data_IF_582072993359
#
_entry.id   IF_582072993359
#
_cell.length_a   1.000
_cell.length_b   1.000
_cell.length_c   1.000
_cell.angle_alpha   90.00
_cell.angle_beta   90.00
_cell.angle_gamma   90.00
#
_symmetry.space_group_name_H-M   'P 1'
#
loop_
_entity.id
_entity.type
_entity.pdbx_description
1 polymer ?
#
# COMPACT_ATOMS: atom_id res chain seq x y z
N UNK A 1 16.02 20.57 49.60
CA UNK A 1 17.10 19.01 48.62
C UNK A 1 15.95 18.36 47.68
N UNK A 2 15.97 18.27 46.47
CA UNK A 2 15.74 17.45 45.64
C UNK A 2 14.59 16.56 45.54
N UNK A 3 13.29 17.54 45.47
CA UNK A 3 11.85 16.81 44.71
C UNK A 3 12.08 15.56 43.72
N UNK A 4 12.11 13.91 44.13
CA UNK A 4 12.31 13.46 43.27
C UNK A 4 11.11 13.14 42.40
N UNK A 5 11.86 13.51 40.96
CA UNK A 5 10.98 13.55 39.57
C UNK A 5 10.42 11.98 39.37
N UNK A 6 9.20 11.54 38.92
CA UNK A 6 8.48 10.33 38.22
C UNK A 6 9.41 10.02 37.15
N UNK A 7 10.03 9.25 36.82
CA UNK A 7 10.75 8.76 35.49
C UNK A 7 9.72 8.41 34.99
N UNK A 8 9.26 9.15 33.70
CA UNK A 8 8.22 8.81 32.40
C UNK A 8 8.89 6.96 31.50
N UNK A 9 7.54 6.58 31.85
CA UNK A 9 8.49 5.04 31.08
C UNK A 9 7.54 4.84 30.03
N UNK A 10 8.25 5.74 28.96
CA UNK A 10 8.35 5.65 27.74
C UNK A 10 9.35 5.91 26.89
N UNK A 11 10.59 4.97 27.26
CA UNK A 11 11.51 4.33 26.47
C UNK A 11 11.09 3.38 25.45
N UNK A 12 11.14 3.92 24.03
CA UNK A 12 11.37 3.35 23.25
C UNK A 12 11.14 2.03 23.04
N UNK A 13 10.58 0.75 22.58
CA UNK A 13 10.54 -0.03 21.35
C UNK A 13 11.43 0.21 20.24
N UNK A 14 12.95 -0.60 20.33
CA UNK A 14 13.19 -0.23 18.77
C UNK A 14 13.07 -1.26 18.05
N UNK A 15 11.72 -1.49 17.86
CA UNK A 15 11.29 -2.56 16.75
C UNK A 15 12.40 -2.11 15.57
N UNK A 16 12.69 -2.98 14.95
CA UNK A 16 13.73 -3.13 13.52
C UNK A 16 12.80 -2.85 12.64
N UNK A 17 13.36 -1.60 11.80
CA UNK A 17 12.13 -1.08 10.56
C UNK A 17 11.74 -2.11 9.73
N UNK A 18 10.55 -2.10 9.45
CA UNK A 18 9.70 -2.84 8.61
C UNK A 18 10.57 -3.60 7.49
N UNK A 19 10.13 -4.88 6.96
CA UNK A 19 10.44 -5.02 5.89
C UNK A 19 10.08 -4.46 4.71
N UNK A 20 9.03 -4.52 4.42
CA UNK A 20 7.95 -3.49 3.36
C UNK A 20 7.22 -2.49 4.36
N UNK A 21 6.95 -1.41 3.24
CA UNK A 21 6.30 -0.25 3.88
C UNK A 21 5.48 -0.27 2.47
N UNK A 22 3.97 0.13 3.18
CA UNK A 22 2.74 0.28 1.93
C UNK A 22 2.36 1.27 1.94
N UNK A 23 2.24 1.82 1.06
CA UNK A 23 1.74 3.40 0.40
C UNK A 23 0.46 3.75 -0.20
N UNK A 24 -0.69 4.12 1.14
CA UNK A 24 -2.06 4.08 0.44
C UNK A 24 -2.40 5.84 0.60
N UNK A 25 -2.65 6.57 -0.99
CA UNK A 25 -2.76 7.83 -0.90
C UNK A 25 -4.00 7.40 -1.27
N UNK A 26 -5.42 8.32 -1.06
CA UNK A 26 -6.78 8.42 -0.84
C UNK A 26 -7.21 9.14 -0.41
N UNK A 27 -8.29 9.67 -1.17
CA UNK A 27 -9.08 11.00 -1.42
C UNK A 27 -10.68 10.30 -1.85
N UNK A 28 -11.30 10.31 -0.38
CA UNK A 28 -13.23 10.06 -0.89
C UNK A 28 -12.98 8.04 -1.38
N UNK A 29 -11.85 7.09 -0.38
CA UNK A 29 -11.79 5.77 -0.94
C UNK A 29 -13.13 4.97 -0.14
N UNK A 30 -14.33 5.59 0.92
CA UNK A 30 -14.66 4.83 1.57
C UNK A 30 -15.42 3.74 1.25
N UNK A 31 -16.25 3.42 -0.14
CA UNK A 31 -16.44 2.33 -0.61
C UNK A 31 -15.90 1.36 -0.85
N UNK A 32 -14.08 0.88 -0.85
CA UNK A 32 -13.55 0.11 -1.13
C UNK A 32 -12.26 -0.15 -0.02
N UNK A 33 -12.10 0.78 0.73
CA UNK A 33 -10.91 0.98 1.11
C UNK A 33 -10.49 0.06 2.89
N UNK A 34 -11.68 -0.37 3.34
CA UNK A 34 -11.92 -0.88 4.40
C UNK A 34 -11.43 -2.69 3.96
N UNK A 35 -12.30 -3.02 2.87
CA UNK A 35 -11.94 -4.61 2.35
C UNK A 35 -10.73 -4.16 2.13
N UNK A 36 -9.64 -3.56 1.38
CA UNK A 36 -8.69 -3.22 0.52
C UNK A 36 -7.58 -3.42 1.67
N UNK A 37 -8.21 -2.79 2.77
CA UNK A 37 -6.53 -2.52 4.10
C UNK A 37 -6.58 -3.71 4.82
N UNK A 38 -7.91 -4.20 4.89
CA UNK A 38 -8.10 -5.81 5.19
C UNK A 38 -7.50 -6.74 5.04
N UNK A 39 -7.23 -7.01 3.48
CA UNK A 39 -7.10 -8.14 2.62
C UNK A 39 -5.63 -7.38 2.57
N UNK A 40 -4.58 -6.28 2.96
CA UNK A 40 -3.46 -6.33 3.35
C UNK A 40 -2.78 -6.51 4.48
N UNK A 41 -3.93 -6.48 5.48
CA UNK A 41 -3.77 -6.70 7.30
C UNK A 41 -3.97 -8.45 7.35
N UNK A 42 -4.47 -9.18 6.64
CA UNK A 42 -4.48 -10.64 6.23
C UNK A 42 -3.11 -11.26 5.74
N UNK A 43 -2.25 -10.78 5.12
CA UNK A 43 -1.00 -11.33 4.28
C UNK A 43 -0.39 -12.07 5.28
N UNK A 44 0.47 -13.29 5.42
CA UNK A 44 1.25 -13.66 6.01
C UNK A 44 2.45 -13.13 6.20
N UNK A 45 3.47 -12.32 5.37
CA UNK A 45 4.02 -11.73 5.84
C UNK A 45 3.99 -10.30 6.81
N UNK A 46 4.50 -10.82 7.83
CA UNK A 46 3.62 -9.76 9.27
C UNK A 46 4.94 -8.61 9.45
N UNK A 47 6.03 -8.87 8.93
CA UNK A 47 7.13 -7.53 8.92
C UNK A 47 6.66 -6.29 7.95
N UNK A 48 5.67 -5.52 7.94
CA UNK A 48 5.42 -4.55 7.02
C UNK A 48 4.94 -3.54 8.03
N UNK A 49 4.53 -2.12 7.30
CA UNK A 49 3.32 -0.85 7.42
C UNK A 49 3.00 -0.53 6.53
N UNK A 50 1.65 -0.24 6.84
CA UNK A 50 1.04 0.29 5.86
C UNK A 50 0.32 2.00 5.96
N UNK A 51 1.16 3.11 5.50
CA UNK A 51 1.18 3.93 5.24
C UNK A 51 -0.31 4.40 4.93
N UNK A 52 -1.53 5.24 5.53
CA UNK A 52 -2.42 6.30 4.33
C UNK A 52 -2.57 7.49 4.41
N UNK A 53 -2.21 8.22 3.84
CA UNK A 53 -2.66 9.68 3.06
C UNK A 53 -3.80 9.85 3.18
N UNK A 54 -4.85 9.92 3.96
CA UNK A 54 -5.85 10.75 3.46
C UNK A 54 -6.02 12.64 3.05
N UNK A 55 -6.07 12.83 1.72
CA UNK A 55 -6.02 13.88 1.27
C UNK A 55 -7.18 15.02 1.37
N UNK A 56 -7.53 15.22 2.77
CA UNK A 56 -8.85 15.77 3.26
C UNK A 56 -10.14 14.85 2.36
N UNK A 57 -10.68 13.71 2.45
CA UNK A 57 -11.28 13.45 2.09
C UNK A 57 -13.05 13.88 3.15
N UNK A 58 -14.08 13.95 2.25
CA UNK A 58 -15.49 14.58 3.00
C UNK A 58 -16.26 13.21 3.14
N UNK A 59 -16.32 11.85 3.05
CA UNK A 59 -17.00 10.79 3.10
C UNK A 59 -16.33 9.97 4.51
N UNK A 60 -16.81 8.81 4.71
CA UNK A 60 -16.31 8.40 5.65
C UNK A 60 -14.82 7.66 5.69
N UNK A 61 -14.07 7.98 4.51
CA UNK A 61 -12.95 7.61 4.61
C UNK A 61 -12.01 7.72 5.96
N UNK A 62 -11.82 8.58 6.43
CA UNK A 62 -11.36 9.50 7.30
C UNK A 62 -11.83 8.40 8.61
N UNK A 63 -13.46 8.25 9.17
CA UNK A 63 -13.62 7.07 10.02
C UNK A 63 -13.36 5.55 9.94
N UNK A 64 -13.18 5.23 8.58
CA UNK A 64 -13.16 3.78 8.49
C UNK A 64 -11.53 3.79 8.73
N UNK A 65 -10.70 4.65 8.18
CA UNK A 65 -8.62 4.57 8.45
C UNK A 65 -8.73 4.46 10.12
N UNK A 66 -9.20 5.59 11.34
CA UNK A 66 -8.91 5.54 12.17
C UNK A 66 -9.31 5.06 13.12
N UNK A 67 -10.30 3.87 12.85
CA UNK A 67 -11.12 2.86 13.34
C UNK A 67 -9.92 1.84 12.96
N UNK A 68 -9.43 1.25 11.86
CA UNK A 68 -8.39 0.48 11.46
C UNK A 68 -7.47 0.52 11.92
N UNK A 69 -7.01 1.83 12.19
CA UNK A 69 -5.63 2.33 13.05
C UNK A 69 -5.16 2.22 14.13
N UNK A 70 -6.64 2.45 15.07
CA UNK A 70 -6.91 1.69 16.16
C UNK A 70 -6.46 0.21 16.34
N UNK A 71 -7.39 -0.52 15.62
CA UNK A 71 -7.12 -2.08 15.68
C UNK A 71 -6.16 -2.75 15.72
N UNK A 72 -4.96 -2.23 14.31
CA UNK A 72 -3.54 -3.43 13.94
C UNK A 72 -2.40 -1.51 14.50
N UNK A 73 -1.90 -2.23 14.68
CA UNK A 73 -0.78 -1.45 15.70
C UNK A 73 0.50 -1.32 13.94
N UNK A 74 0.29 -2.11 12.72
CA UNK A 74 0.68 -2.06 11.90
C UNK A 74 0.40 -0.51 10.90
N UNK A 75 -1.09 0.13 11.03
CA UNK A 75 -1.42 1.48 10.71
C UNK A 75 -0.49 2.43 10.67
N UNK A 76 -0.23 3.26 10.33
CA UNK A 76 0.34 4.61 10.11
C UNK A 76 -1.23 5.35 9.31
N UNK A 77 -2.01 6.12 10.31
CA UNK A 77 -2.95 7.03 9.52
C UNK A 77 -2.45 8.44 9.34
N UNK A 78 -2.37 9.33 8.29
CA UNK A 78 -2.14 10.70 8.06
C UNK A 78 -3.13 11.07 7.30
N UNK A 79 -3.97 12.07 8.07
CA UNK A 79 -4.81 13.31 7.15
C UNK A 79 -3.93 14.71 6.63
N UNK A 80 -4.26 14.67 5.55
CA UNK A 80 -3.89 16.78 5.05
C UNK A 80 -4.94 17.68 5.77
N UNK A 81 -5.14 18.27 6.14
CA UNK A 81 -5.74 19.38 6.72
C UNK A 81 -6.48 20.13 5.00
N UNK A 82 -6.20 19.97 4.32
CA UNK A 82 -6.71 20.32 2.72
C UNK A 82 -6.38 19.17 1.57
N UNK A 83 -6.49 19.32 0.73
CA UNK A 83 -6.41 18.22 -0.34
C UNK A 83 -5.26 18.75 -1.37
N UNK A 84 -3.98 17.96 -1.13
CA UNK A 84 -2.94 19.07 -1.87
C UNK A 84 -2.37 18.44 -2.87
N UNK A 85 -3.60 17.47 -3.64
CA UNK A 85 -3.39 17.15 -5.21
C UNK A 85 -2.57 15.41 -5.03
N UNK A 86 -2.96 15.18 -6.45
CA UNK A 86 -2.45 13.44 -6.08
C UNK A 86 -1.10 13.23 -6.47
N UNK A 87 0.08 14.02 -6.37
CA UNK A 87 1.39 13.70 -6.62
C UNK A 87 1.82 14.13 -5.30
N UNK A 88 1.50 14.79 -4.71
CA UNK A 88 2.07 15.43 -3.47
C UNK A 88 1.42 14.51 -2.31
N UNK A 89 0.27 13.62 -2.51
CA UNK A 89 -0.30 12.59 -1.54
C UNK A 89 0.42 11.20 -1.65
N UNK A 90 0.66 11.19 -3.28
CA UNK A 90 1.81 9.96 -3.31
C UNK A 90 3.06 10.01 -2.68
N UNK A 91 3.95 11.55 -3.01
CA UNK A 91 4.97 11.47 -2.87
C UNK A 91 5.38 11.42 -0.86
N UNK A 92 4.26 11.79 -0.56
CA UNK A 92 3.92 11.66 1.23
C UNK A 92 4.12 10.63 1.70
N UNK A 93 3.59 9.35 0.96
CA UNK A 93 3.36 7.92 1.64
C UNK A 93 4.59 7.15 1.40
N UNK A 94 5.22 7.74 -0.15
CA UNK A 94 6.69 7.33 0.29
C UNK A 94 7.82 7.61 0.77
N UNK A 95 7.62 9.18 1.38
CA UNK A 95 8.65 10.10 2.08
C UNK A 95 8.51 9.38 3.70
N UNK A 96 7.08 9.33 3.79
CA UNK A 96 6.66 8.55 5.16
C UNK A 96 7.37 7.18 5.20
N UNK A 97 7.70 6.58 4.22
CA UNK A 97 8.22 4.73 4.50
C UNK A 97 9.31 4.68 5.24
N UNK A 98 9.52 3.42 6.00
CA UNK A 98 10.95 3.62 6.50
C UNK A 98 11.57 1.81 6.31
N UNK A 99 11.01 1.27 5.13
CA UNK A 99 10.85 -0.07 5.11
C UNK A 99 12.02 -0.25 3.61
N UNK A 100 12.58 -1.77 3.98
CA UNK A 100 13.62 -2.04 3.06
C UNK A 100 13.27 -1.66 1.55
N UNK A 101 11.73 -2.38 1.02
CA UNK A 101 11.30 -2.43 0.07
C UNK A 101 9.64 -1.40 -0.10
N UNK A 102 9.45 -0.71 -1.00
CA UNK A 102 8.14 -0.07 -1.05
C UNK A 102 6.96 -0.48 -1.88
N UNK A 103 5.94 -0.45 -2.21
CA UNK A 103 4.66 -0.67 -2.36
C UNK A 103 3.71 0.30 -2.61
N UNK A 104 2.92 0.65 -3.86
CA UNK A 104 1.98 1.17 -3.81
C UNK A 104 1.08 0.77 -3.70
N UNK A 105 -0.84 1.04 -3.19
CA UNK A 105 -1.82 0.06 -2.98
C UNK A 105 -2.76 1.68 -3.20
N UNK A 106 -3.89 1.18 -4.39
CA UNK A 106 -5.07 1.94 -4.25
C UNK A 106 -5.62 1.53 -3.17
N UNK A 107 -6.63 2.36 -2.33
CA UNK A 107 -7.79 2.28 -2.03
C UNK A 107 -9.23 1.09 -2.58
N UNK A 108 -8.61 0.53 -3.76
CA UNK A 108 -9.67 -0.32 -3.75
C UNK A 108 -9.03 -1.87 -4.32
N UNK A 109 -7.70 -1.50 -4.30
CA UNK A 109 -6.84 -2.91 -4.42
C UNK A 109 -7.08 -3.95 -3.24
N UNK A 110 -7.69 -5.10 -3.66
CA UNK A 110 -7.35 -6.44 -2.74
C UNK A 110 -6.33 -7.49 -3.12
N UNK A 111 -5.59 -7.34 -1.97
CA UNK A 111 -4.54 -8.53 -1.97
C UNK A 111 -4.94 -9.96 -1.59
N UNK A 112 -4.27 -10.93 -3.00
CA UNK A 112 -4.95 -12.41 -2.61
C UNK A 112 -3.32 -12.32 -1.57
N UNK A 113 -3.79 -14.10 -1.27
CA UNK A 113 -3.29 -14.84 -0.14
C UNK A 113 -1.54 -14.79 -0.55
N UNK A 114 -0.85 -14.56 0.29
CA UNK A 114 0.91 -14.68 -0.22
C UNK A 114 1.52 -13.70 -1.37
N UNK A 115 0.69 -12.50 -1.50
CA UNK A 115 1.00 -11.85 -2.88
C UNK A 115 2.74 -10.99 -1.71
N UNK A 116 2.73 -10.51 -0.37
CA UNK A 116 3.64 -9.93 -0.36
C UNK A 116 4.73 -10.90 0.19
N UNK A 117 4.54 -11.70 0.47
CA UNK A 117 5.61 -12.95 0.93
C UNK A 117 6.50 -13.48 -0.35
N UNK A 118 5.23 -13.60 -1.65
CA UNK A 118 5.86 -14.52 -3.12
C UNK A 118 6.88 -13.13 -3.36
N UNK A 119 6.72 -11.88 -3.48
CA UNK A 119 7.28 -10.66 -4.11
C UNK A 119 8.42 -10.36 -3.47
N UNK A 120 8.61 -10.39 -1.76
CA UNK A 120 9.61 -10.01 -1.03
C UNK A 120 10.34 -11.08 -1.37
N UNK A 121 10.39 -12.49 -1.23
CA UNK A 121 11.25 -13.62 -1.69
C UNK A 121 11.59 -13.28 -2.27
N UNK A 122 11.53 -13.19 -3.82
CA UNK A 122 12.41 -12.95 -4.73
C UNK A 122 13.17 -11.43 -4.82
N UNK A 123 12.75 -10.57 -4.03
CA UNK A 123 13.86 -9.08 -4.23
C UNK A 123 14.73 -9.81 -2.99
N UNK A 124 14.67 -10.33 -2.16
CA UNK A 124 15.69 -11.37 -1.30
C UNK A 124 16.64 -12.40 -1.88
N UNK A 125 16.07 -12.50 -2.82
CA UNK A 125 16.66 -14.09 -3.23
C UNK A 125 17.68 -13.55 -4.05
N UNK A 126 17.31 -12.05 -5.02
CA UNK A 126 18.37 -11.55 -5.94
C UNK A 126 18.53 -10.05 -5.84
N UNK A 127 20.18 -9.99 -5.88
CA UNK A 127 20.39 -8.38 -5.64
C UNK A 127 20.14 -7.78 -6.38
N UNK A 128 19.64 -8.33 -8.06
CA UNK A 128 19.98 -8.03 -9.32
C UNK A 128 18.21 -7.52 -9.73
N UNK A 129 17.29 -8.10 -8.80
CA UNK A 129 16.07 -7.71 -9.15
C UNK A 129 15.65 -6.56 -8.51
N UNK A 130 14.91 -5.33 -8.95
CA UNK A 130 14.56 -3.85 -8.64
C UNK A 130 13.37 -3.87 -8.58
N UNK A 131 12.03 -4.78 -9.03
CA UNK A 131 10.40 -4.55 -9.14
C UNK A 131 10.47 -6.41 -9.22
N UNK A 132 9.59 -6.73 -8.32
CA UNK A 132 8.46 -7.98 -8.32
C UNK A 132 7.16 -7.35 -8.53
N UNK A 133 5.71 -7.95 -9.23
CA UNK A 133 4.75 -7.46 -8.92
C UNK A 133 4.14 -8.59 -9.26
N UNK A 134 2.85 -9.42 -8.98
CA UNK A 134 1.92 -10.43 -8.97
C UNK A 134 1.32 -10.03 -10.45
N UNK A 135 0.67 -11.47 -11.06
CA UNK A 135 -0.50 -11.07 -11.92
C UNK A 135 -1.52 -10.96 -11.13
N UNK A 136 -2.41 -9.62 -11.65
CA UNK A 136 -3.90 -8.77 -11.17
C UNK A 136 -4.73 -9.50 -12.06
N UNK A 137 -6.20 -9.62 -11.10
CA UNK A 137 -7.77 -9.90 -11.70
C UNK A 137 -8.33 -8.45 -11.68
N UNK A 138 -9.07 -7.84 -13.06
CA UNK A 138 -9.86 -6.53 -12.47
C UNK A 138 -11.18 -6.92 -12.21
N UNK A 139 -12.00 -6.52 -10.90
CA UNK A 139 -13.19 -6.74 -10.87
C UNK A 139 -14.28 -5.28 -11.67
N UNK A 140 -14.83 -6.70 -12.72
CA UNK A 140 -15.60 -5.69 -13.17
C UNK A 140 -17.17 -6.08 -12.96
N UNK A 141 -18.16 -5.03 -13.37
CA UNK A 141 -19.47 -5.46 -13.24
C UNK A 141 -19.89 -5.72 -14.56
N UNK A 142 -20.64 -6.69 -15.16
CA UNK A 142 -21.37 -6.99 -16.61
C UNK A 142 -22.62 -5.87 -16.80
N UNK A 143 -22.77 -6.02 -17.77
CA UNK A 143 -24.24 -5.13 -18.40
C UNK A 143 -25.50 -5.59 -17.29
N UNK A 144 -25.60 -6.97 -16.93
CA UNK A 144 -26.67 -6.80 -15.56
C UNK A 144 -26.18 -6.52 -13.83
N UNK A 145 -25.22 -5.88 -14.15
CA UNK A 145 -24.65 -5.88 -12.65
C UNK A 145 -23.94 -6.72 -11.86
N UNK A 146 -23.60 -7.62 -12.21
CA UNK A 146 -23.01 -8.82 -11.72
C UNK A 146 -21.55 -8.26 -11.88
N UNK A 147 -20.66 -9.03 -10.54
CA UNK A 147 -19.29 -8.41 -10.07
C UNK A 147 -18.88 -10.04 -11.01
N UNK A 148 -17.48 -9.65 -11.82
CA UNK A 148 -17.48 -10.59 -12.51
C UNK A 148 -15.51 -10.22 -12.30
N UNK A 149 -14.59 -11.16 -12.02
CA UNK A 149 -13.41 -11.08 -12.09
C UNK A 149 -12.69 -11.53 -13.27
N UNK A 150 -12.11 -10.55 -13.85
CA UNK A 150 -11.32 -11.08 -15.54
C UNK A 150 -9.52 -10.85 -15.25
N UNK A 151 -9.16 -11.67 -15.85
CA UNK A 151 -7.23 -11.76 -15.82
C UNK A 151 -6.93 -10.73 -16.17
N UNK A 152 -6.26 -9.64 -15.93
CA UNK A 152 -5.48 -8.77 -15.98
C UNK A 152 -3.91 -9.32 -16.61
N UNK A 153 -4.04 -9.11 -18.22
CA UNK A 153 -2.89 -8.85 -19.22
C UNK A 153 -2.02 -7.69 -19.45
N UNK A 154 -0.72 -7.14 -18.67
CA UNK A 154 -0.45 -6.16 -19.15
C UNK A 154 0.45 -6.14 -20.51
N UNK A 155 0.37 -7.42 -21.08
CA UNK A 155 0.77 -7.56 -22.27
C UNK A 155 2.35 -6.51 -22.57
N UNK A 156 2.83 -6.19 -21.30
CA UNK A 156 4.20 -5.30 -21.47
C UNK A 156 5.18 -6.32 -21.93
N UNK A 157 5.63 -5.92 -23.33
CA UNK A 157 7.23 -6.72 -23.61
C UNK A 157 8.40 -5.78 -22.68
N UNK A 158 8.48 -6.87 -21.62
CA UNK A 158 9.19 -6.28 -21.11
C UNK A 158 10.67 -6.74 -21.33
N UNK A 159 11.25 -7.86 -21.64
CA UNK A 159 11.96 -9.00 -21.88
C UNK A 159 12.92 -8.18 -22.85
N UNK A 160 12.34 -7.88 -23.84
CA UNK A 160 12.81 -6.31 -24.83
C UNK A 160 13.84 -5.84 -24.73
N UNK A 161 15.22 -6.25 -25.17
CA UNK A 161 16.04 -4.82 -24.78
C UNK A 161 16.27 -3.98 -25.40
N UNK A 162 15.18 -3.26 -26.01
CA UNK A 162 15.18 -2.08 -26.96
C UNK A 162 14.05 -1.51 -26.04
N UNK A 163 13.98 -0.81 -25.06
CA UNK A 163 12.67 0.21 -24.82
C UNK A 163 11.83 0.78 -25.44
N UNK A 164 12.26 1.09 -27.02
CA UNK A 164 11.15 1.24 -27.83
C UNK A 164 10.27 0.18 -28.31
N UNK A 165 10.95 -1.46 -28.51
CA UNK A 165 10.50 -2.06 -29.43
C UNK A 165 9.14 -2.80 -27.95
N UNK A 166 9.54 -2.42 -26.28
CA UNK A 166 9.03 -2.68 -25.37
C UNK A 166 7.20 -1.73 -25.46
N UNK A 167 7.24 -1.31 -26.62
CA UNK A 167 5.87 0.32 -26.35
C UNK A 167 5.01 -0.10 -27.91
N UNK A 168 6.21 -0.35 -28.91
CA UNK A 168 5.84 -0.43 -30.12
C UNK A 168 4.69 -1.13 -30.62
N UNK A 169 4.12 -1.88 -29.69
CA UNK A 169 3.46 -2.66 -30.33
C UNK A 169 1.81 -1.70 -29.63
N UNK A 170 2.04 -0.54 -28.85
CA UNK A 170 0.71 0.03 -28.77
C UNK A 170 0.25 1.31 -29.35
N UNK A 171 1.33 1.59 -30.84
CA UNK A 171 1.42 2.80 -31.48
C UNK A 171 0.30 2.26 -32.63
N UNK A 172 0.02 1.45 -32.74
CA UNK A 172 -1.00 0.70 -34.02
C UNK A 172 -2.48 0.86 -33.38
#
# INVERSE_FOLDING_TARGET
MLEDSPSNPAQNKQSSPPLLSIGLPVYNGAKWIEGAIESALEQSLREFELIISDNASTDQTEAICRRLAERDGRIRYHRNTTNIGLYKNFDLVFEMATGKYFKWAADSDFCLEGFFEKCVAVLEAREDVVLAYPRAYLLLCDPDGKEVAVEYYDNFNLEDERPSTRFSQYLE
#
